data_IF_011621961913
#
_entry.id   IF_011621961913
#
_cell.length_a   1.000
_cell.length_b   1.000
_cell.length_c   1.000
_cell.angle_alpha   90.00
_cell.angle_beta   90.00
_cell.angle_gamma   90.00
#
_symmetry.space_group_name_H-M   'P 1'
#
loop_
_entity.id
_entity.type
_entity.pdbx_description
1 polymer ?
#
# COMPACT_ATOMS: atom_id res chain seq x y z
N UNK A 1 -23.52 -16.51 34.58
CA UNK A 1 -22.87 -16.86 34.22
C UNK A 1 -21.78 -15.75 33.21
N UNK A 2 -21.00 -15.61 33.52
CA UNK A 2 -19.50 -14.68 33.31
C UNK A 2 -18.73 -15.71 32.02
N UNK A 3 -19.03 -15.12 30.85
CA UNK A 3 -18.62 -14.81 29.51
C UNK A 3 -18.01 -14.23 29.01
N UNK A 4 -16.86 -13.91 29.72
CA UNK A 4 -15.38 -12.60 29.04
C UNK A 4 -14.72 -13.80 28.06
N UNK A 5 -14.06 -13.55 27.27
CA UNK A 5 -13.13 -14.44 26.56
C UNK A 5 -14.00 -15.12 25.33
N UNK A 6 -14.34 -14.18 23.99
CA UNK A 6 -13.13 -13.86 22.36
C UNK A 6 -12.96 -13.11 22.31
N UNK A 7 -12.29 -12.42 22.74
CA UNK A 7 -11.03 -11.52 21.92
C UNK A 7 -10.67 -12.44 20.77
N UNK A 8 -11.79 -12.72 19.55
CA UNK A 8 -11.41 -13.25 18.51
C UNK A 8 -9.88 -12.47 18.06
N UNK A 9 -8.25 -13.09 18.20
CA UNK A 9 -7.44 -12.60 17.81
C UNK A 9 -7.76 -11.57 16.48
N UNK A 10 -7.56 -10.47 16.67
CA UNK A 10 -7.54 -9.61 15.97
C UNK A 10 -6.14 -9.37 15.24
N UNK A 11 -6.01 -10.60 14.13
CA UNK A 11 -5.07 -10.48 12.92
C UNK A 11 -4.63 -9.24 12.92
N UNK A 12 -3.54 -9.07 12.80
CA UNK A 12 -2.96 -7.82 12.17
C UNK A 12 -3.61 -7.93 11.11
N UNK A 13 -4.87 -7.00 10.95
CA UNK A 13 -4.99 -6.98 9.53
C UNK A 13 -4.87 -5.83 9.24
N UNK A 14 -3.11 -6.04 8.85
CA UNK A 14 -2.93 -4.90 7.79
C UNK A 14 -3.53 -3.53 7.35
N UNK A 15 -3.28 -2.84 7.56
CA UNK A 15 -4.02 -1.58 7.17
C UNK A 15 -4.08 -1.26 5.96
N UNK A 16 -4.29 -1.34 4.92
CA UNK A 16 -3.78 -1.08 3.48
C UNK A 16 -3.09 0.15 3.50
N UNK A 17 -2.06 0.32 2.67
CA UNK A 17 -1.15 1.26 2.86
C UNK A 17 -0.25 1.35 1.25
N UNK A 18 0.29 2.56 0.91
CA UNK A 18 0.89 2.58 -0.09
C UNK A 18 1.89 3.46 -0.05
N UNK A 19 3.22 3.32 -0.54
CA UNK A 19 4.33 3.97 -0.41
C UNK A 19 5.09 4.42 -1.91
N UNK A 20 5.37 5.68 -1.58
CA UNK A 20 6.14 6.28 -3.22
C UNK A 20 7.13 6.83 -2.71
N UNK A 21 8.07 6.61 -3.80
CA UNK A 21 10.15 7.24 -3.70
C UNK A 21 9.45 8.19 -4.79
N UNK A 22 9.76 9.62 -4.44
CA UNK A 22 9.65 10.27 -5.71
C UNK A 22 11.77 11.31 -6.07
N UNK A 23 11.93 10.56 -6.48
CA UNK A 23 13.34 10.87 -6.58
C UNK A 23 13.58 11.42 -8.04
N UNK A 24 14.08 12.66 -8.22
CA UNK A 24 14.57 13.25 -9.51
C UNK A 24 15.62 12.30 -10.09
N UNK A 25 15.68 11.92 -11.43
CA UNK A 25 16.88 11.09 -11.80
C UNK A 25 16.39 9.98 -11.90
N UNK A 26 16.11 9.23 -11.15
CA UNK A 26 15.39 7.69 -10.49
C UNK A 26 14.30 7.39 -11.03
N UNK A 27 14.23 6.05 -11.07
CA UNK A 27 12.66 5.64 -11.41
C UNK A 27 12.69 3.99 -10.12
N UNK A 28 11.79 4.79 -9.89
CA UNK A 28 11.25 3.93 -8.47
C UNK A 28 9.71 3.12 -8.96
N UNK A 29 9.28 1.89 -8.72
CA UNK A 29 8.16 1.39 -8.53
C UNK A 29 7.29 1.68 -7.43
N UNK A 30 6.16 1.91 -7.26
CA UNK A 30 5.43 2.18 -5.93
C UNK A 30 5.30 1.06 -5.38
N UNK A 31 4.80 0.79 -4.33
CA UNK A 31 4.77 -0.75 -3.41
C UNK A 31 3.47 -0.55 -3.04
N UNK A 32 2.58 -1.70 -2.37
CA UNK A 32 1.76 -1.70 -1.58
C UNK A 32 1.84 -2.74 -0.44
N UNK A 33 1.12 -2.57 0.54
CA UNK A 33 1.09 -3.52 1.25
C UNK A 33 0.24 -5.08 1.46
N UNK A 34 0.15 -5.91 1.15
CA UNK A 34 -0.31 -7.21 0.92
C UNK A 34 -1.24 -7.01 2.09
N UNK A 35 -2.30 -8.31 1.81
CA UNK A 35 -2.98 -8.99 3.10
C UNK A 35 -2.17 -9.72 4.04
N UNK A 36 -1.23 -10.26 3.76
CA UNK A 36 -0.16 -11.05 4.02
C UNK A 36 0.86 -10.04 4.99
N UNK A 37 0.53 -8.71 4.85
CA UNK A 37 1.99 -7.72 5.57
C UNK A 37 2.95 -7.72 4.83
N UNK A 38 2.96 -8.24 3.35
CA UNK A 38 4.46 -7.87 2.66
C UNK A 38 3.92 -6.92 1.84
N UNK A 39 5.21 -5.72 1.42
CA UNK A 39 5.42 -4.78 0.82
C UNK A 39 5.86 -5.86 -0.75
N UNK A 40 4.88 -5.00 -1.29
CA UNK A 40 4.83 -5.65 -2.48
C UNK A 40 5.24 -4.26 -4.04
N UNK A 41 6.04 -4.80 -4.51
CA UNK A 41 6.23 -3.88 -5.61
C UNK A 41 5.40 -3.85 -7.13
N UNK A 42 4.63 -2.61 -7.08
CA UNK A 42 3.49 -2.54 -8.43
C UNK A 42 4.72 -2.88 -9.79
N UNK A 43 5.00 -3.74 -10.38
CA UNK A 43 5.91 -3.15 -11.92
C UNK A 43 4.94 -3.18 -13.12
N UNK A 44 3.62 -3.12 -12.69
CA UNK A 44 3.12 -2.85 -14.14
C UNK A 44 2.57 -1.26 -14.14
N UNK A 45 3.10 -0.68 -12.87
CA UNK A 45 3.06 1.08 -13.19
C UNK A 45 4.55 1.32 -14.00
N UNK A 46 4.24 1.39 -14.57
CA UNK A 46 5.33 2.35 -15.58
C UNK A 46 5.38 3.76 -15.25
N UNK A 47 6.34 3.89 -14.60
CA UNK A 47 6.42 5.62 -13.97
C UNK A 47 6.85 6.17 -15.35
N UNK A 48 5.97 6.98 -15.91
CA UNK A 48 6.40 7.83 -16.97
C UNK A 48 8.18 8.86 -16.55
N UNK A 49 8.86 8.82 -17.60
CA UNK A 49 10.00 9.37 -17.07
C UNK A 49 9.99 10.78 -16.45
N UNK A 50 9.17 11.57 -16.36
CA UNK A 50 8.68 13.04 -15.88
C UNK A 50 8.12 12.82 -14.64
N UNK A 51 7.02 11.73 -13.91
CA UNK A 51 6.29 12.22 -12.47
C UNK A 51 6.37 11.03 -11.52
N UNK A 52 6.27 10.97 -10.59
CA UNK A 52 5.73 9.63 -9.75
C UNK A 52 4.41 10.09 -9.15
N UNK A 53 3.79 9.18 -8.45
CA UNK A 53 2.33 9.50 -7.95
C UNK A 53 2.59 9.96 -6.86
N UNK A 54 1.95 12.11 -7.68
CA UNK A 54 2.00 12.82 -6.46
C UNK A 54 0.94 13.70 -5.75
N UNK A 55 -0.40 13.12 -7.14
CA UNK A 55 -1.91 13.88 -6.59
C UNK A 55 -2.72 12.54 -5.92
N UNK A 56 -2.92 13.67 -4.90
CA UNK A 56 -4.04 13.22 -3.91
C UNK A 56 -4.96 12.19 -4.65
N UNK A 57 -5.75 12.25 -5.66
CA UNK A 57 -6.41 11.24 -6.25
C UNK A 57 -5.93 10.11 -6.88
N UNK A 58 -4.73 10.09 -7.57
CA UNK A 58 -3.94 9.03 -7.45
C UNK A 58 -3.27 8.42 -6.99
N UNK A 59 -3.15 9.03 -5.76
CA UNK A 59 -2.46 8.01 -4.38
C UNK A 59 -3.45 7.10 -3.82
N UNK A 60 -5.55 7.89 -3.96
CA UNK A 60 -6.36 6.90 -3.49
C UNK A 60 -6.37 5.70 -3.85
N UNK A 61 -7.02 6.42 -6.08
CA UNK A 61 -6.83 5.57 -7.09
C UNK A 61 -5.89 4.30 -6.82
N UNK A 62 -4.69 4.35 -6.75
CA UNK A 62 -3.55 3.35 -6.55
C UNK A 62 -3.32 2.51 -4.72
N UNK A 63 -3.96 3.15 -3.96
CA UNK A 63 -4.57 2.43 -3.08
C UNK A 63 -6.11 1.03 -2.98
N UNK A 64 -6.95 1.92 -3.91
CA UNK A 64 -8.12 0.59 -3.97
C UNK A 64 -7.33 -0.57 -4.60
N UNK A 65 -6.02 -0.95 -4.67
CA UNK A 65 -5.53 -2.07 -5.25
C UNK A 65 -4.79 -2.85 -3.91
N UNK A 66 -4.81 -2.10 -2.76
CA UNK A 66 -4.41 -2.62 -1.86
C UNK A 66 -5.13 -3.80 -1.04
#
# INVERSE_FOLDING_TARGET
MTTWLLSLAASPRWEPQISVLCEAGQTYHPQFLSEEGRWTTDLSIKVPGTTCLRDKMDLLDYCKKC
#
